data_IF_617259466724
#
_entry.id   IF_617259466724
#
_cell.length_a   1.000
_cell.length_b   1.000
_cell.length_c   1.000
_cell.angle_alpha   90.00
_cell.angle_beta   90.00
_cell.angle_gamma   90.00
#
_symmetry.space_group_name_H-M   'P 1'
#
loop_
_entity.id
_entity.type
_entity.pdbx_description
1 polymer ?
#
# COMPACT_ATOMS: atom_id res chain seq x y z
N UNK A 1 15.94 -17.32 17.03
CA UNK A 1 14.67 -16.65 17.13
C UNK A 1 14.57 -15.01 16.16
N UNK A 2 16.06 -14.55 16.36
CA UNK A 2 15.98 -12.93 15.96
C UNK A 2 15.84 -13.27 14.37
N UNK A 3 16.38 -14.17 13.87
CA UNK A 3 16.84 -13.99 12.43
C UNK A 3 15.34 -14.16 12.07
N UNK A 4 14.68 -15.17 12.71
CA UNK A 4 12.88 -15.25 12.33
C UNK A 4 12.14 -13.89 12.42
N UNK A 5 12.41 -13.40 13.29
CA UNK A 5 11.52 -11.89 13.90
C UNK A 5 11.85 -10.76 12.95
N UNK A 6 13.54 -10.71 12.69
CA UNK A 6 14.02 -9.66 11.47
C UNK A 6 13.41 -10.44 10.30
N UNK A 7 13.30 -11.46 9.60
CA UNK A 7 12.60 -11.77 8.39
C UNK A 7 11.15 -11.67 8.40
N UNK A 8 10.46 -11.48 9.36
CA UNK A 8 9.11 -10.71 9.56
C UNK A 8 9.01 -9.25 9.55
N UNK A 9 10.43 -8.56 10.33
CA UNK A 9 9.76 -6.97 10.37
C UNK A 9 9.75 -6.43 9.51
N UNK A 10 10.92 -7.57 7.95
CA UNK A 10 11.45 -7.24 6.48
C UNK A 10 10.37 -7.32 5.55
N UNK A 11 9.39 -8.15 5.95
CA UNK A 11 8.18 -8.36 4.34
C UNK A 11 7.48 -7.50 4.71
N UNK A 12 6.96 -6.31 5.27
CA UNK A 12 6.39 -5.05 5.24
C UNK A 12 7.47 -3.99 3.82
N UNK A 13 8.52 -4.03 4.14
CA UNK A 13 9.89 -2.58 3.27
C UNK A 13 9.62 -3.66 2.11
N UNK A 14 10.10 -4.84 1.96
CA UNK A 14 10.24 -5.05 0.24
C UNK A 14 9.02 -5.46 -0.46
N UNK A 15 7.90 -5.54 0.65
CA UNK A 15 5.86 -5.66 -0.51
C UNK A 15 5.51 -3.81 -0.64
N UNK A 16 6.41 -3.11 0.46
CA UNK A 16 5.82 -1.08 -0.11
C UNK A 16 6.89 -1.31 -1.30
N UNK A 17 7.61 -1.56 -1.45
CA UNK A 17 8.63 -1.63 -2.45
C UNK A 17 8.29 -1.79 -3.71
N UNK A 18 7.41 -2.88 -3.88
CA UNK A 18 6.60 -3.46 -4.70
C UNK A 18 5.07 -2.93 -5.20
N UNK A 19 4.78 -2.14 -4.00
CA UNK A 19 3.20 -1.15 -3.85
C UNK A 19 3.97 0.10 -4.76
N UNK A 20 5.53 0.76 -4.32
CA UNK A 20 5.53 1.91 -5.21
C UNK A 20 6.03 2.01 -6.47
N UNK A 21 6.36 0.99 -6.92
CA UNK A 21 6.28 0.38 -8.21
C UNK A 21 4.88 0.56 -9.10
N UNK A 22 4.01 -0.21 -8.51
CA UNK A 22 2.80 -0.13 -8.56
C UNK A 22 2.69 1.25 -9.36
N UNK A 23 2.76 2.31 -8.48
CA UNK A 23 2.51 3.26 -7.76
C UNK A 23 2.71 4.17 -9.14
N UNK A 24 4.46 4.14 -9.33
CA UNK A 24 5.10 4.39 -10.56
C UNK A 24 4.58 4.51 -11.93
N UNK A 25 4.10 3.06 -11.96
CA UNK A 25 3.51 2.48 -13.23
C UNK A 25 1.83 3.20 -13.54
N UNK A 26 0.82 3.22 -12.20
CA UNK A 26 -0.42 3.98 -12.40
C UNK A 26 0.07 5.48 -12.61
N UNK A 27 1.17 6.31 -12.17
CA UNK A 27 1.61 7.59 -12.58
C UNK A 27 1.83 7.63 -13.88
N UNK A 28 2.60 7.37 -14.95
CA UNK A 28 2.48 7.03 -16.41
C UNK A 28 1.03 7.03 -16.99
N UNK A 29 -0.17 6.93 -16.46
CA UNK A 29 -1.51 7.16 -17.26
C UNK A 29 -1.36 8.96 -17.51
N UNK A 30 -0.79 9.48 -16.64
CA UNK A 30 -1.06 11.14 -16.72
C UNK A 30 -0.58 12.07 -18.31
N UNK A 31 0.54 10.83 -18.56
CA UNK A 31 1.12 11.30 -19.81
C UNK A 31 0.45 10.40 -20.82
N UNK A 32 0.00 9.28 -20.75
CA UNK A 32 -0.88 8.60 -21.48
C UNK A 32 -1.97 8.92 -21.98
N UNK A 33 -2.69 9.21 -21.14
CA UNK A 33 -3.75 9.69 -21.36
C UNK A 33 -3.86 10.76 -22.47
N UNK A 34 -3.45 11.87 -22.75
CA UNK A 34 -3.01 13.07 -23.28
C UNK A 34 -2.71 12.58 -24.76
N UNK A 35 -2.04 11.41 -24.95
CA UNK A 35 -1.56 10.79 -26.26
C UNK A 35 -2.96 10.14 -27.40
N UNK A 36 -3.48 9.07 -26.50
CA UNK A 36 -4.30 7.93 -27.07
C UNK A 36 -5.56 8.79 -27.17
N UNK A 37 -6.07 8.36 -28.23
CA UNK A 37 -7.00 8.81 -28.63
C UNK A 37 -8.35 7.42 -28.77
N UNK A 38 -9.93 7.69 -29.13
CA UNK A 38 -10.75 6.96 -29.47
C UNK A 38 -10.76 5.73 -28.60
N UNK A 39 -11.09 4.27 -29.25
CA UNK A 39 -11.58 2.91 -28.54
C UNK A 39 -9.98 2.41 -27.79
N UNK A 40 -9.00 3.31 -28.20
CA UNK A 40 -7.64 2.69 -27.48
C UNK A 40 -7.59 3.33 -26.18
N UNK A 41 -8.04 4.99 -26.39
CA UNK A 41 -8.00 5.60 -24.87
C UNK A 41 -9.03 4.79 -23.70
N UNK A 42 -9.93 4.18 -24.39
CA UNK A 42 -11.09 3.99 -23.29
C UNK A 42 -10.71 2.44 -22.56
N UNK A 43 -10.17 1.68 -23.84
CA UNK A 43 -9.54 0.56 -23.31
C UNK A 43 -8.51 0.66 -21.54
N UNK A 44 -7.47 1.26 -22.66
CA UNK A 44 -6.13 1.83 -21.52
C UNK A 44 -7.20 2.85 -20.37
N UNK A 45 -8.17 3.18 -20.22
CA UNK A 45 -8.92 3.92 -19.23
C UNK A 45 -9.13 2.80 -18.51
N UNK A 46 -10.13 2.05 -18.59
CA UNK A 46 -10.84 0.96 -18.00
C UNK A 46 -9.26 -0.55 -17.15
N UNK A 47 -8.50 -0.60 -17.82
CA UNK A 47 -6.95 -1.21 -17.49
C UNK A 47 -6.34 -0.03 -15.90
N UNK A 48 -5.98 1.40 -16.33
CA UNK A 48 -5.85 1.89 -15.53
C UNK A 48 -6.82 2.00 -14.04
N UNK A 49 -7.98 2.17 -14.30
CA UNK A 49 -8.98 1.90 -13.04
C UNK A 49 -8.91 0.72 -12.30
N UNK A 50 -9.13 -0.23 -12.72
CA UNK A 50 -9.23 -1.35 -12.64
C UNK A 50 -7.51 -2.24 -12.12
N UNK A 51 -6.57 -1.62 -12.58
CA UNK A 51 -5.16 -1.79 -11.64
C UNK A 51 -5.39 -0.91 -10.33
N UNK A 52 -5.84 0.40 -10.47
CA UNK A 52 -5.95 1.15 -9.50
C UNK A 52 -7.12 1.23 -8.07
N UNK A 53 -7.79 0.29 -8.77
CA UNK A 53 -8.63 -0.42 -7.19
C UNK A 53 -8.29 -1.75 -7.02
N UNK A 54 -7.02 -2.50 -7.65
CA UNK A 54 -6.04 -3.69 -6.80
C UNK A 54 -5.64 -3.09 -6.16
N UNK A 55 -4.44 -1.99 -6.83
CA UNK A 55 -3.48 -1.07 -6.25
C UNK A 55 -4.05 -0.42 -4.49
N UNK A 56 -5.02 0.05 -4.61
CA UNK A 56 -6.32 -0.03 -3.33
C UNK A 56 -6.20 -0.93 -2.53
N UNK A 57 -6.23 -2.18 -2.82
CA UNK A 57 -6.58 -3.35 -1.98
C UNK A 57 -5.03 -3.79 -1.49
N UNK A 58 -4.00 -3.25 -2.23
CA UNK A 58 -2.53 -4.00 -2.05
C UNK A 58 -2.01 -2.94 -1.09
N UNK A 59 -2.34 -1.68 -1.23
CA UNK A 59 -2.00 -0.51 0.07
C UNK A 59 -2.67 -1.34 1.62
N UNK A 60 -3.84 -1.29 1.51
CA UNK A 60 -4.78 -1.79 2.93
C UNK A 60 -3.53 -3.09 3.38
N UNK A 61 -3.68 -4.12 2.07
CA UNK A 61 -2.53 -5.55 2.44
C UNK A 61 -0.98 -4.98 3.19
N UNK A 62 -0.66 -4.01 2.77
CA UNK A 62 0.77 -3.78 3.20
C UNK A 62 0.47 -3.21 4.19
N UNK A 63 -0.21 -2.39 4.77
CA UNK A 63 -0.85 -1.88 6.48
C UNK A 63 -0.80 -2.68 6.85
N UNK A 64 -1.77 -3.54 6.72
CA UNK A 64 -2.21 -4.63 7.83
C UNK A 64 -1.12 -5.38 8.13
N UNK A 65 0.25 -5.75 6.60
CA UNK A 65 1.09 -6.66 7.24
C UNK A 65 2.46 -6.01 8.03
N UNK A 66 2.45 -4.49 7.87
CA UNK A 66 3.10 -3.76 9.01
C UNK A 66 3.09 -4.25 10.69
N UNK A 67 1.27 -3.70 10.68
CA UNK A 67 1.11 -4.11 11.94
C UNK A 67 1.30 -5.59 12.56
N UNK A 68 0.72 -6.36 11.84
CA UNK A 68 0.88 -8.24 11.61
C UNK A 68 2.29 -8.87 12.14
N UNK A 69 3.21 -8.02 11.08
CA UNK A 69 4.75 -8.33 11.14
C UNK A 69 5.35 -7.80 12.64
N UNK A 70 4.64 -6.04 12.83
CA UNK A 70 5.50 -5.91 14.50
C UNK A 70 4.52 -7.40 15.64
N UNK A 71 3.52 -7.52 15.40
CA UNK A 71 2.84 -8.22 16.26
C UNK A 71 3.49 -9.14 16.60
N UNK A 72 3.71 -10.05 15.60
CA UNK A 72 4.81 -11.58 15.45
C UNK A 72 6.17 -11.04 15.89
N UNK A 73 6.67 -9.78 15.62
CA UNK A 73 8.32 -9.54 16.07
C UNK A 73 8.03 -9.60 17.67
N UNK A 74 7.28 -8.39 17.98
CA UNK A 74 7.28 -8.38 19.94
C UNK A 74 6.84 -10.00 20.58
N UNK A 75 5.88 -10.87 19.72
CA UNK A 75 5.61 -12.01 20.36
C UNK A 75 6.73 -12.55 20.43
N UNK A 76 7.68 -12.93 19.05
CA UNK A 76 9.09 -13.63 19.13
C UNK A 76 9.79 -13.48 20.53
N UNK A 77 10.39 -11.96 20.12
CA UNK A 77 11.65 -11.10 21.26
C UNK A 77 10.79 -11.45 22.40
N UNK A 78 9.59 -10.64 22.93
CA UNK A 78 9.64 -10.26 23.74
C UNK A 78 8.17 -11.29 24.74
N UNK A 79 7.61 -12.21 24.33
CA UNK A 79 7.05 -12.94 24.53
C UNK A 79 5.62 -12.37 24.83
N UNK A 80 5.47 -11.67 24.67
CA UNK A 80 4.40 -10.47 24.73
C UNK A 80 4.21 -9.32 23.87
N UNK A 81 2.77 -8.78 23.87
CA UNK A 81 2.43 -7.84 22.76
C UNK A 81 1.62 -6.75 23.47
N UNK A 82 2.23 -5.80 23.54
CA UNK A 82 1.37 -4.46 24.23
C UNK A 82 0.94 -3.47 23.03
N UNK A 83 -0.23 -2.78 23.33
CA UNK A 83 -1.06 -1.96 22.55
C UNK A 83 0.02 -0.94 21.99
N UNK A 84 0.41 -0.54 22.96
CA UNK A 84 1.91 0.80 23.03
C UNK A 84 2.90 0.11 21.73
N UNK A 85 3.13 -1.31 21.51
CA UNK A 85 4.04 -1.74 20.47
C UNK A 85 3.31 -1.20 19.00
N UNK A 86 1.92 -1.63 18.79
CA UNK A 86 1.21 -1.25 17.80
C UNK A 86 0.72 0.27 17.36
N UNK A 87 1.18 1.32 18.05
CA UNK A 87 0.53 2.70 18.01
C UNK A 87 1.95 2.95 17.19
N UNK A 88 1.63 3.88 16.05
CA UNK A 88 3.06 4.63 15.32
C UNK A 88 3.41 5.54 16.26
N UNK A 89 5.05 5.40 16.39
CA UNK A 89 5.72 6.22 17.43
C UNK A 89 6.47 7.40 16.45
N UNK A 90 6.38 7.22 14.98
CA UNK A 90 7.47 7.49 14.03
C UNK A 90 6.41 8.53 12.83
N UNK A 91 6.85 8.92 11.86
CA UNK A 91 6.27 10.01 10.61
C UNK A 91 5.74 8.73 9.91
N UNK A 92 6.10 7.84 9.21
CA UNK A 92 6.05 7.20 8.68
C UNK A 92 5.13 6.59 8.61
N UNK A 93 4.82 5.88 10.18
CA UNK A 93 3.79 4.74 10.48
C UNK A 93 2.40 5.75 10.50
N UNK A 94 2.12 6.99 10.83
CA UNK A 94 1.46 7.99 10.91
C UNK A 94 0.68 8.04 8.96
N UNK A 95 1.92 8.37 8.76
CA UNK A 95 2.01 8.57 7.09
C UNK A 95 1.31 7.72 6.14
N UNK A 96 1.74 6.17 6.68
CA UNK A 96 0.90 5.42 6.16
C UNK A 96 -0.55 5.38 5.72
N UNK A 97 -0.89 5.41 7.32
CA UNK A 97 -2.30 5.90 7.20
C UNK A 97 -2.88 6.92 6.82
N UNK A 98 -2.27 8.07 6.90
CA UNK A 98 -2.54 9.26 6.02
C UNK A 98 -2.55 9.03 4.32
N UNK A 99 -2.06 8.29 4.00
CA UNK A 99 -1.99 7.74 2.92
C UNK A 99 -3.07 6.96 2.74
N UNK A 100 -3.07 6.01 3.16
CA UNK A 100 -4.43 5.01 2.95
C UNK A 100 -6.04 5.94 3.37
N UNK A 101 -6.26 7.21 3.89
CA UNK A 101 -6.90 8.07 4.10
C UNK A 101 -7.48 8.58 2.23
N UNK A 102 -6.04 8.75 1.97
CA UNK A 102 -6.00 9.83 0.80
C UNK A 102 -6.48 8.32 -0.34
N UNK A 103 -5.82 7.33 -0.40
CA UNK A 103 -6.38 6.41 -1.07
C UNK A 103 -7.75 6.19 -1.41
N UNK A 104 -8.42 5.92 -0.49
CA UNK A 104 -9.87 5.79 0.31
C UNK A 104 -10.64 6.84 -0.60
N UNK A 105 -10.26 7.80 -0.32
CA UNK A 105 -10.59 9.61 -1.11
C UNK A 105 -10.77 8.96 -2.46
N UNK A 106 -9.50 9.25 -3.28
CA UNK A 106 -9.13 8.80 -4.38
C UNK A 106 -9.90 7.96 -4.95
N UNK A 107 -10.01 6.92 -4.58
CA UNK A 107 -10.22 5.77 -5.12
C UNK A 107 -11.91 6.02 -5.03
N UNK A 108 -12.74 6.66 -4.10
CA UNK A 108 -14.43 7.10 -4.13
C UNK A 108 -14.31 8.32 -5.03
N UNK A 109 -13.34 9.11 -5.42
CA UNK A 109 -13.43 10.01 -6.79
C UNK A 109 -13.78 9.22 -8.24
N UNK A 110 -12.65 8.05 -8.26
CA UNK A 110 -12.79 7.43 -9.45
C UNK A 110 -13.84 6.60 -9.40
N UNK A 111 -14.74 5.83 -8.27
CA UNK A 111 -16.03 5.21 -8.35
C UNK A 111 -17.27 6.26 -9.21
N UNK A 112 -16.95 7.72 -9.20
CA UNK A 112 -18.06 8.77 -9.69
C UNK A 112 -17.88 9.45 -10.62
N UNK A 113 -16.76 9.04 -11.23
CA UNK A 113 -16.45 9.82 -12.34
C UNK A 113 -16.95 9.09 -13.99
#
# INVERSE_FOLDING_TARGET
MEVVATAIILLHPLSALAVIWLFINQRKWRQKSTILKGSERQKELKNHEKNGNKLFFYVIGVISLAFLSKIFYFQIINGEVGISDLIPNHFHGWAGLLGLGLMIYLRHLGLRA
#
